data_IF_403008582948
#
_entry.id   IF_403008582948
#
_cell.length_a   1.000
_cell.length_b   1.000
_cell.length_c   1.000
_cell.angle_alpha   90.00
_cell.angle_beta   90.00
_cell.angle_gamma   90.00
#
_symmetry.space_group_name_H-M   'P 1'
#
loop_
_entity.id
_entity.type
_entity.pdbx_description
1 polymer ?
#
# COMPACT_ATOMS: atom_id res chain seq x y z
N UNK A 1 -11.64 4.70 0.83
CA UNK A 1 -11.91 6.03 1.57
C UNK A 1 -12.98 6.03 2.21
N UNK A 2 -14.16 6.26 1.61
CA UNK A 2 -15.65 6.50 2.67
C UNK A 2 -16.06 5.07 3.51
N UNK A 3 -15.83 4.28 2.85
CA UNK A 3 -16.02 2.78 3.61
C UNK A 3 -15.24 2.49 4.83
N UNK A 4 -13.75 3.00 4.94
CA UNK A 4 -13.02 3.36 6.11
C UNK A 4 -13.62 4.37 7.19
N UNK A 5 -14.07 5.37 6.65
CA UNK A 5 -14.52 6.41 7.35
C UNK A 5 -15.76 5.58 8.29
N UNK A 6 -16.46 5.22 7.68
CA UNK A 6 -18.05 4.73 8.04
C UNK A 6 -17.97 3.29 9.02
N UNK A 7 -17.02 2.78 8.57
CA UNK A 7 -16.01 1.24 9.43
C UNK A 7 -15.68 2.11 10.68
N UNK A 8 -15.07 3.06 10.23
CA UNK A 8 -14.49 3.57 11.90
C UNK A 8 -15.51 4.48 13.13
N UNK A 9 -16.44 4.84 12.14
CA UNK A 9 -17.19 5.96 13.04
C UNK A 9 -18.38 4.36 13.67
N UNK A 10 -19.20 3.63 13.03
CA UNK A 10 -19.74 2.57 13.16
C UNK A 10 -19.20 1.89 14.15
N UNK A 11 -17.98 1.85 14.29
CA UNK A 11 -17.29 0.99 15.82
C UNK A 11 -16.70 2.02 16.85
N UNK A 12 -17.14 2.78 16.22
CA UNK A 12 -16.52 3.59 17.63
C UNK A 12 -14.65 3.56 17.77
N UNK A 13 -14.13 3.69 16.92
CA UNK A 13 -12.44 2.98 17.09
C UNK A 13 -11.98 4.54 17.32
N UNK A 14 -10.58 3.93 18.09
CA UNK A 14 -10.06 5.15 18.85
C UNK A 14 -8.22 4.89 17.50
N UNK A 15 -8.53 6.09 17.32
CA UNK A 15 -7.50 6.27 16.39
C UNK A 15 -6.16 6.62 17.02
N UNK A 16 -5.67 6.92 18.13
CA UNK A 16 -4.97 7.17 19.14
C UNK A 16 -4.57 8.63 18.87
N UNK A 17 -3.64 9.03 19.90
CA UNK A 17 -3.34 10.57 20.39
C UNK A 17 -2.77 11.04 18.63
N UNK A 18 -3.15 12.14 18.42
CA UNK A 18 -2.15 12.96 17.10
C UNK A 18 -1.12 13.50 17.31
N UNK A 19 -0.22 12.79 16.04
CA UNK A 19 1.15 13.23 15.80
C UNK A 19 1.33 14.76 16.09
N UNK A 20 2.40 14.96 16.72
CA UNK A 20 2.86 16.04 17.11
C UNK A 20 3.96 16.53 15.94
N UNK A 21 4.18 17.60 15.69
CA UNK A 21 5.22 17.65 15.07
C UNK A 21 6.15 17.12 13.66
N UNK A 22 7.07 16.59 13.99
CA UNK A 22 7.71 16.23 12.62
C UNK A 22 7.30 14.43 12.74
N UNK A 23 6.59 13.99 12.12
CA UNK A 23 6.07 12.31 12.50
C UNK A 23 7.40 11.23 11.81
N UNK A 24 8.79 11.15 10.98
CA UNK A 24 9.25 10.95 10.38
C UNK A 24 10.50 11.02 11.93
N UNK A 25 10.64 11.71 12.99
CA UNK A 25 11.29 11.94 13.90
C UNK A 25 10.76 11.17 15.00
N UNK A 26 9.93 10.79 14.87
CA UNK A 26 9.57 9.79 15.87
C UNK A 26 9.46 8.32 15.94
N UNK A 27 10.57 7.88 16.97
CA UNK A 27 11.29 6.56 17.02
C UNK A 27 10.13 5.30 17.63
N UNK A 28 8.85 6.31 17.52
CA UNK A 28 7.15 5.38 17.99
C UNK A 28 6.42 5.03 16.91
N UNK A 29 6.81 6.02 15.80
CA UNK A 29 6.38 5.61 14.68
C UNK A 29 5.95 4.26 14.04
N UNK A 30 5.35 3.34 14.05
CA UNK A 30 5.37 2.12 13.23
C UNK A 30 5.11 2.18 12.11
N UNK A 31 6.24 1.21 11.58
CA UNK A 31 5.94 0.83 10.06
C UNK A 31 4.48 0.46 9.83
N UNK A 32 3.44 0.82 9.15
CA UNK A 32 2.05 0.23 9.01
C UNK A 32 1.81 0.54 8.14
N UNK A 33 2.46 1.25 6.97
CA UNK A 33 1.80 1.22 5.74
C UNK A 33 3.06 0.07 4.47
N UNK A 34 2.50 0.20 3.74
CA UNK A 34 3.13 -0.91 2.63
C UNK A 34 4.10 -0.25 2.18
N UNK A 35 5.27 -0.69 1.90
CA UNK A 35 6.21 0.08 1.38
C UNK A 35 6.82 -0.39 -0.11
N UNK A 36 6.50 -1.20 -0.77
CA UNK A 36 5.96 -1.57 -2.21
C UNK A 36 5.18 -1.67 -2.42
N UNK A 37 4.63 -1.39 -3.81
CA UNK A 37 3.78 -1.93 -4.67
C UNK A 37 3.08 -3.64 -4.69
N UNK A 38 3.81 -4.02 -4.62
CA UNK A 38 3.82 -5.63 -4.42
C UNK A 38 3.10 -5.96 -3.18
N UNK A 39 3.76 -5.19 -1.68
CA UNK A 39 3.70 -5.28 -0.65
C UNK A 39 1.87 -4.66 -0.19
N UNK A 40 1.52 -4.14 -0.83
CA UNK A 40 0.61 -3.45 -0.91
C UNK A 40 -0.88 -4.26 -1.34
N UNK A 41 -0.45 -5.06 -2.59
CA UNK A 41 -1.44 -6.12 -3.24
C UNK A 41 -1.44 -7.03 -2.34
N UNK A 42 -0.20 -7.92 -2.04
CA UNK A 42 -0.41 -9.00 -0.99
C UNK A 42 -1.42 -8.42 0.48
N UNK A 43 -0.94 -7.48 0.89
CA UNK A 43 -1.69 -7.23 2.26
C UNK A 43 -3.50 -7.13 1.75
N UNK A 44 -3.66 -6.26 0.48
CA UNK A 44 -5.33 -5.95 -0.15
C UNK A 44 -5.48 -7.17 -0.46
N UNK A 45 -4.93 -8.53 -0.73
CA UNK A 45 -5.03 -9.29 -1.17
C UNK A 45 -6.22 -10.73 0.12
N UNK A 46 -5.22 -10.50 1.29
CA UNK A 46 -5.73 -11.01 2.64
C UNK A 46 -6.50 -10.36 3.53
N UNK A 47 -7.01 -9.07 2.72
CA UNK A 47 -7.97 -8.10 3.51
C UNK A 47 -9.51 -8.51 3.17
N UNK A 48 -9.64 -8.79 4.66
CA UNK A 48 -11.62 -9.24 4.84
C UNK A 48 -12.13 -7.84 4.32
N UNK A 49 -11.44 -6.86 5.31
CA UNK A 49 -12.35 -5.43 5.07
C UNK A 49 -12.46 -4.94 3.60
N UNK A 50 -11.00 -4.99 2.79
CA UNK A 50 -11.34 -4.53 1.22
C UNK A 50 -12.35 -5.47 0.69
N UNK A 51 -12.53 -7.01 1.42
CA UNK A 51 -13.51 -8.15 0.25
C UNK A 51 -14.54 -7.43 0.51
N UNK A 52 -14.66 -6.99 1.98
CA UNK A 52 -16.12 -6.84 2.52
C UNK A 52 -16.70 -5.37 1.81
N UNK A 53 -15.80 -4.44 1.83
CA UNK A 53 -16.12 -3.36 1.51
C UNK A 53 -15.98 -3.08 0.14
N UNK A 54 -15.74 -3.47 -0.79
CA UNK A 54 -15.32 -3.39 -2.65
C UNK A 54 -16.23 -4.53 -2.77
N UNK A 55 -16.50 -5.98 -2.06
CA UNK A 55 -17.06 -6.99 -3.42
C UNK A 55 -15.83 -7.91 -3.65
N UNK A 56 -16.25 -9.17 -3.02
CA UNK A 56 -14.81 -10.20 -3.42
C UNK A 56 -14.78 -10.52 -5.21
N UNK A 57 -15.86 -10.47 -5.84
CA UNK A 57 -15.35 -10.82 -6.77
C UNK A 57 -14.89 -9.50 -8.17
N UNK A 58 -15.15 -8.03 -7.42
CA UNK A 58 -14.08 -7.17 -7.88
C UNK A 58 -13.13 -6.95 -7.45
N UNK A 59 -12.59 -7.01 -5.90
CA UNK A 59 -11.28 -7.39 -5.43
C UNK A 59 -10.51 -8.07 -6.09
N UNK A 60 -10.55 -9.57 -6.49
CA UNK A 60 -10.37 -10.73 -7.61
C UNK A 60 -9.67 -9.91 -8.17
N UNK A 61 -10.48 -9.13 -9.43
CA UNK A 61 -10.36 -8.14 -10.75
C UNK A 61 -9.04 -7.47 -10.50
N UNK A 62 -9.31 -6.66 -9.54
CA UNK A 62 -9.05 -5.93 -9.56
C UNK A 62 -7.52 -5.90 -9.12
N UNK A 63 -7.18 -6.56 -7.97
CA UNK A 63 -5.95 -7.44 -7.69
C UNK A 63 -5.05 -8.19 -8.91
N UNK A 64 -5.85 -8.95 -9.70
CA UNK A 64 -5.18 -9.46 -10.61
C UNK A 64 -4.66 -8.51 -11.89
N UNK A 65 -5.70 -7.38 -11.99
CA UNK A 65 -4.90 -6.50 -12.84
C UNK A 65 -3.77 -5.26 -12.23
N UNK A 66 -3.85 -4.80 -10.95
CA UNK A 66 -2.99 -4.53 -10.26
C UNK A 66 -1.61 -5.58 -9.80
N UNK A 67 -1.59 -6.67 -9.94
CA UNK A 67 -0.15 -7.73 -10.06
C UNK A 67 0.41 -7.49 -11.41
N UNK A 68 -0.29 -7.67 -12.49
CA UNK A 68 0.06 -7.67 -13.85
C UNK A 68 0.56 -6.12 -14.40
N UNK A 69 0.00 -5.12 -13.80
CA UNK A 69 0.98 -3.95 -14.05
C UNK A 69 2.39 -3.74 -12.76
N UNK A 70 1.90 -4.23 -11.59
CA UNK A 70 3.54 -4.18 -10.83
C UNK A 70 4.25 -5.27 -11.75
N UNK A 71 4.00 -6.32 -12.19
CA UNK A 71 4.84 -7.19 -12.59
C UNK A 71 5.57 -7.07 -13.88
N UNK A 72 4.45 -5.74 -14.75
CA UNK A 72 5.50 -5.18 -16.01
C UNK A 72 6.33 -3.92 -15.39
N UNK A 73 5.73 -3.28 -14.18
CA UNK A 73 6.81 -2.02 -14.19
C UNK A 73 8.04 -2.84 -13.23
N UNK A 74 8.02 -3.85 -12.91
CA UNK A 74 9.26 -4.37 -12.36
C UNK A 74 10.17 -4.61 -13.32
N UNK A 75 9.56 -5.30 -14.56
CA UNK A 75 10.72 -5.77 -15.33
C UNK A 75 10.88 -4.96 -16.34
N UNK A 76 11.02 -3.08 -15.91
CA UNK A 76 11.47 -2.23 -16.84
C UNK A 76 12.82 -2.24 -16.35
N UNK A 77 14.10 -1.75 -16.64
CA UNK A 77 15.07 -1.64 -16.50
C UNK A 77 15.53 0.26 -16.33
N UNK A 78 15.23 1.02 -15.46
CA UNK A 78 15.25 2.25 -15.20
C UNK A 78 16.45 2.70 -15.74
N UNK A 79 16.33 4.18 -15.67
CA UNK A 79 17.26 5.07 -16.57
C UNK A 79 18.43 5.63 -15.67
N UNK A 80 17.86 5.18 -14.34
CA UNK A 80 18.82 4.85 -12.72
C UNK A 80 19.66 4.13 -13.05
N UNK A 81 19.06 2.68 -13.44
CA UNK A 81 19.94 1.63 -13.14
C UNK A 81 20.84 1.66 -14.24
N UNK A 82 20.58 2.28 -15.34
CA UNK A 82 21.40 2.25 -16.73
C UNK A 82 22.58 3.15 -16.03
N UNK A 83 22.60 4.45 -15.31
CA UNK A 83 22.85 5.36 -15.43
C UNK A 83 24.82 4.80 -14.00
N UNK A 84 24.01 4.05 -13.49
CA UNK A 84 24.71 3.21 -11.89
C UNK A 84 25.59 2.17 -13.12
N UNK A 85 25.05 1.48 -13.86
CA UNK A 85 25.57 0.47 -14.71
C UNK A 85 26.44 0.62 -15.87
N UNK A 86 26.47 2.11 -16.32
CA UNK A 86 26.74 2.16 -17.54
C UNK A 86 28.17 3.39 -17.21
N UNK A 87 27.65 4.47 -16.30
CA UNK A 87 28.72 5.21 -16.01
C UNK A 87 29.43 5.73 -14.98
N UNK A 88 29.92 3.92 -14.49
CA UNK A 88 30.83 3.67 -13.24
C UNK A 88 32.05 3.07 -14.48
N UNK A 89 32.88 3.94 -15.06
CA UNK A 89 34.25 3.83 -15.24
C UNK A 89 35.13 4.96 -14.90
#
# INVERSE_FOLDING_TARGET
MLAGIEYGIAHELDPGAPVTGNGYRDPATKRELPQTWQEAIDRAADSRFLSDALGADFLKIFLAIKRQECDRFSAEVTELDRSWYLHST
#
